data_IF_243236661259
#
_entry.id   IF_243236661259
#
_cell.length_a   1.000
_cell.length_b   1.000
_cell.length_c   1.000
_cell.angle_alpha   90.00
_cell.angle_beta   90.00
_cell.angle_gamma   90.00
#
_symmetry.space_group_name_H-M   'P 1'
#
loop_
_entity.id
_entity.type
_entity.pdbx_description
1 polymer ?
#
# COMPACT_ATOMS: atom_id res chain seq x y z
N UNK A 1 30.39 15.18 -23.83
CA UNK A 1 28.93 14.42 -23.34
C UNK A 1 29.51 12.95 -23.62
N UNK A 2 29.59 12.54 -21.82
CA UNK A 2 29.56 10.85 -21.58
C UNK A 2 28.90 10.20 -22.73
N UNK A 3 29.25 9.74 -23.03
CA UNK A 3 28.31 8.60 -24.46
C UNK A 3 27.23 7.60 -23.13
N UNK A 4 26.10 7.26 -23.19
CA UNK A 4 25.17 6.73 -22.60
C UNK A 4 25.72 5.32 -22.68
N UNK A 5 26.59 4.62 -23.04
CA UNK A 5 27.54 3.17 -22.91
C UNK A 5 28.19 3.37 -21.91
N UNK A 6 29.15 4.40 -21.46
CA UNK A 6 29.90 4.18 -20.47
C UNK A 6 28.97 4.42 -19.24
N UNK A 7 27.54 5.13 -19.07
CA UNK A 7 26.84 4.92 -17.85
C UNK A 7 26.26 3.86 -17.49
N UNK A 8 25.61 3.08 -18.93
CA UNK A 8 25.18 1.68 -18.16
C UNK A 8 26.02 0.91 -18.03
N UNK A 9 27.49 0.89 -18.61
CA UNK A 9 28.34 0.07 -17.88
C UNK A 9 28.56 0.02 -16.69
N UNK A 10 29.11 1.39 -15.99
CA UNK A 10 29.49 1.60 -14.77
C UNK A 10 28.18 1.38 -13.83
N UNK A 11 27.21 1.88 -14.04
CA UNK A 11 25.88 1.20 -13.55
C UNK A 11 25.49 -0.33 -13.34
N UNK A 12 25.89 -1.26 -14.42
CA UNK A 12 26.04 -2.57 -14.29
C UNK A 12 27.48 -2.76 -13.53
N UNK A 13 28.61 -2.42 -13.40
CA UNK A 13 29.86 -3.08 -12.50
C UNK A 13 29.61 -2.29 -11.14
N UNK A 14 28.36 -0.77 -10.81
CA UNK A 14 28.25 -0.90 -9.47
C UNK A 14 26.96 -1.89 -8.84
N UNK A 15 26.59 -2.62 -9.68
CA UNK A 15 25.16 -3.00 -9.30
C UNK A 15 25.64 -5.00 -9.19
N UNK A 16 27.09 -4.97 -9.81
CA UNK A 16 27.61 -6.34 -9.49
C UNK A 16 28.85 -6.51 -8.74
N UNK A 17 29.39 -4.90 -7.86
CA UNK A 17 30.42 -4.96 -7.24
C UNK A 17 29.94 -5.86 -6.14
N UNK A 18 30.86 -6.88 -5.44
CA UNK A 18 31.15 -7.05 -4.35
C UNK A 18 30.72 -6.12 -3.36
N UNK A 19 29.21 -6.46 -2.12
CA UNK A 19 29.02 -5.38 -1.41
C UNK A 19 30.31 -5.69 -0.35
N UNK A 20 30.88 -4.47 0.09
CA UNK A 20 32.13 -4.10 1.15
C UNK A 20 31.95 -4.70 2.21
N UNK A 21 32.87 -5.77 2.89
CA UNK A 21 32.69 -6.98 3.66
C UNK A 21 32.12 -6.11 5.17
N UNK A 22 30.94 -6.22 5.56
CA UNK A 22 30.34 -6.14 6.40
C UNK A 22 29.16 -5.12 6.37
N UNK A 23 28.68 -4.82 5.19
CA UNK A 23 27.71 -4.04 5.11
C UNK A 23 26.85 -5.32 4.19
N UNK A 24 25.42 -5.97 4.86
CA UNK A 24 24.35 -5.99 4.37
C UNK A 24 23.64 -4.66 4.19
N UNK A 25 23.43 -4.28 2.65
CA UNK A 25 23.04 -3.54 2.20
C UNK A 25 21.74 -3.07 3.27
N UNK A 26 21.22 -4.04 3.99
CA UNK A 26 19.75 -3.92 4.45
C UNK A 26 20.05 -3.47 5.83
N UNK A 27 20.83 -3.05 6.51
CA UNK A 27 21.34 -2.20 7.75
C UNK A 27 21.38 -0.84 7.33
N UNK A 28 21.63 -0.50 6.20
CA UNK A 28 21.93 0.84 5.97
C UNK A 28 20.57 1.71 5.77
N UNK A 29 20.96 2.38 6.94
CA UNK A 29 20.31 3.70 7.15
C UNK A 29 19.51 4.20 5.69
N UNK A 30 20.60 4.71 4.81
CA UNK A 30 19.99 5.34 3.34
C UNK A 30 18.94 4.37 2.68
N UNK A 31 19.00 2.94 2.79
CA UNK A 31 18.84 2.22 1.88
C UNK A 31 17.15 1.96 2.28
N UNK A 32 17.15 1.95 4.10
CA UNK A 32 15.71 1.68 4.42
C UNK A 32 14.80 3.07 4.24
N UNK A 33 15.64 4.16 4.01
CA UNK A 33 14.78 5.42 4.06
C UNK A 33 14.03 5.15 2.29
N UNK A 34 15.16 4.97 1.44
CA UNK A 34 14.58 5.00 -0.14
C UNK A 34 13.50 3.61 0.23
N UNK A 35 13.52 2.89 0.54
CA UNK A 35 12.45 1.53 0.52
C UNK A 35 11.35 2.11 1.09
N UNK A 36 11.56 2.42 1.98
CA UNK A 36 10.27 3.14 2.78
C UNK A 36 9.54 4.24 1.71
N UNK A 37 10.44 5.30 0.94
CA UNK A 37 9.85 6.12 0.08
C UNK A 37 8.98 5.52 -0.76
N UNK A 38 9.41 4.24 -1.36
CA UNK A 38 9.19 3.76 -2.98
C UNK A 38 7.69 2.78 -2.25
N UNK A 39 7.76 2.29 -0.84
CA UNK A 39 6.84 2.07 -0.45
C UNK A 39 5.73 2.81 -0.43
N UNK A 40 5.78 4.43 -0.39
CA UNK A 40 5.12 5.56 0.20
C UNK A 40 4.31 5.84 -1.11
N UNK A 41 5.33 5.61 -2.21
CA UNK A 41 5.08 6.22 -3.81
C UNK A 41 3.55 5.13 -4.22
N UNK A 42 3.57 3.96 -3.86
CA UNK A 42 3.13 2.88 -4.53
C UNK A 42 1.42 2.57 -3.65
N UNK A 43 1.79 2.88 -2.02
CA UNK A 43 0.66 3.19 -1.14
C UNK A 43 -0.24 3.73 -1.41
N UNK A 44 0.43 5.46 -1.74
CA UNK A 44 -0.60 6.57 -2.19
C UNK A 44 -1.40 6.29 -3.42
N UNK A 45 -0.58 5.54 -4.31
CA UNK A 45 -1.43 4.92 -5.95
C UNK A 45 -2.40 4.34 -5.36
N UNK A 46 -2.00 3.30 -4.46
CA UNK A 46 -3.37 2.24 -4.15
C UNK A 46 -4.72 3.15 -3.76
N UNK A 47 -4.45 3.79 -2.41
CA UNK A 47 -5.30 4.49 -1.91
C UNK A 47 -6.29 5.35 -3.03
N UNK A 48 -5.60 6.06 -4.03
CA UNK A 48 -6.24 6.78 -4.49
C UNK A 48 -7.29 6.03 -5.07
N UNK A 49 -7.39 4.69 -5.83
CA UNK A 49 -8.15 3.77 -6.32
C UNK A 49 -9.11 3.48 -5.04
N UNK A 50 -8.76 3.09 -4.11
CA UNK A 50 -9.40 2.76 -2.57
C UNK A 50 -10.85 4.01 -2.56
N UNK A 51 -10.06 5.18 -2.81
CA UNK A 51 -11.33 6.49 -2.83
C UNK A 51 -12.49 6.57 -3.70
N UNK A 52 -11.56 6.52 -5.07
CA UNK A 52 -12.56 6.53 -6.20
C UNK A 52 -13.58 5.37 -5.77
N UNK A 53 -13.33 4.07 -5.21
CA UNK A 53 -14.04 3.14 -5.34
C UNK A 53 -15.10 3.47 -4.27
N UNK A 54 -14.41 3.72 -3.27
CA UNK A 54 -15.55 4.58 -2.13
C UNK A 54 -16.03 5.22 -2.59
N UNK A 55 -15.78 6.54 -3.41
CA UNK A 55 -16.86 7.35 -3.89
C UNK A 55 -17.94 6.96 -4.81
N UNK A 56 -17.62 6.26 -5.74
CA UNK A 56 -18.41 5.36 -6.80
C UNK A 56 -19.30 4.71 -5.90
N UNK A 57 -19.32 3.69 -4.62
CA UNK A 57 -20.43 3.62 -3.77
C UNK A 57 -21.25 4.51 -3.02
N UNK A 58 -20.44 5.40 -2.29
CA UNK A 58 -20.87 6.40 -1.98
C UNK A 58 -22.78 6.98 -3.08
N UNK A 59 -21.45 7.56 -4.09
CA UNK A 59 -22.40 8.15 -5.22
C UNK A 59 -24.06 7.20 -5.68
N UNK A 60 -23.75 5.78 -5.42
CA UNK A 60 -24.73 4.44 -5.62
C UNK A 60 -25.80 4.31 -4.12
N UNK A 61 -25.05 4.55 -3.07
CA UNK A 61 -25.95 4.54 -2.39
C UNK A 61 -26.59 5.88 -1.91
N UNK A 62 -26.55 6.90 -2.22
CA UNK A 62 -27.39 8.07 -2.22
C UNK A 62 -28.04 8.10 -3.84
N UNK A 63 -27.93 7.74 -4.78
CA UNK A 63 -29.14 7.47 -5.75
C UNK A 63 -30.08 6.25 -5.01
N UNK A 64 -29.66 5.15 -4.97
CA UNK A 64 -30.44 4.54 -4.15
C UNK A 64 -31.73 5.29 -2.82
N UNK A 65 -31.24 5.69 -2.04
CA UNK A 65 -31.91 6.56 -0.95
C UNK A 65 -33.01 7.30 -1.70
N UNK A 66 -32.68 7.98 -2.83
CA UNK A 66 -33.39 8.59 -3.88
C UNK A 66 -33.91 7.85 -4.48
N UNK A 67 -33.84 6.95 -5.07
CA UNK A 67 -35.08 6.02 -5.90
C UNK A 67 -35.84 5.68 -5.10
N UNK A 68 -35.69 4.60 -3.86
CA UNK A 68 -36.23 4.23 -2.88
C UNK A 68 -37.20 5.03 -1.99
N UNK A 69 -37.09 6.50 -2.23
CA UNK A 69 -38.43 7.69 -1.79
C UNK A 69 -39.53 7.81 -2.65
N UNK A 70 -38.58 7.17 -4.04
CA UNK A 70 -39.78 6.94 -5.39
C UNK A 70 -40.67 5.46 -5.36
N UNK A 71 -40.43 4.30 -4.35
CA UNK A 71 -40.30 2.98 -4.77
C UNK A 71 -40.19 2.40 -5.66
N UNK A 72 -38.91 2.71 -6.15
CA UNK A 72 -37.93 1.82 -7.03
C UNK A 72 -36.54 1.26 -6.12
N UNK A 73 -36.57 -0.33 -6.06
CA UNK A 73 -35.56 -0.87 -5.48
C UNK A 73 -34.41 -0.98 -6.23
N UNK A 74 -33.67 -0.20 -6.05
CA UNK A 74 -31.97 -0.37 -7.03
C UNK A 74 -30.88 -1.77 -6.08
N UNK A 75 -30.62 -2.57 -7.14
CA UNK A 75 -29.81 -3.28 -6.21
C UNK A 75 -28.33 -2.90 -6.58
N UNK A 76 -27.29 -2.49 -5.28
CA UNK A 76 -26.55 -2.03 -5.28
C UNK A 76 -24.69 -2.92 -4.61
N UNK A 77 -25.25 -4.46 -5.48
CA UNK A 77 -24.07 -4.98 -4.78
C UNK A 77 -22.53 -4.83 -5.51
N UNK A 78 -22.50 -4.57 -6.81
CA UNK A 78 -21.52 -4.77 -8.17
C UNK A 78 -20.31 -2.87 -7.23
N UNK A 79 -21.23 -1.72 -6.83
CA UNK A 79 -19.78 -0.90 -6.49
C UNK A 79 -19.11 -1.37 -5.21
N UNK A 80 -20.13 -1.73 -4.54
CA UNK A 80 -19.66 -2.11 -3.46
C UNK A 80 -18.65 -3.51 -3.18
N UNK A 81 -19.16 -4.31 -3.78
CA UNK A 81 -18.04 -5.62 -4.26
C UNK A 81 -16.81 -4.94 -4.84
N UNK A 82 -16.50 -3.74 -5.96
CA UNK A 82 -15.32 -3.36 -6.42
C UNK A 82 -14.75 -2.51 -5.11
N UNK A 83 -15.27 -2.08 -4.01
CA UNK A 83 -14.42 -1.53 -3.66
C UNK A 83 -13.62 -2.17 -2.32
N UNK A 84 -14.77 -3.51 -2.03
CA UNK A 84 -14.30 -4.27 -1.14
C UNK A 84 -12.72 -5.16 -1.64
N UNK A 85 -12.76 -5.23 -3.13
CA UNK A 85 -11.70 -5.88 -4.24
C UNK A 85 -10.52 -4.79 -4.47
N UNK A 86 -10.63 -3.02 -4.16
CA UNK A 86 -9.62 -2.27 -4.09
C UNK A 86 -9.51 -2.24 -2.63
N UNK A 87 -10.08 -2.23 -1.69
CA UNK A 87 -9.16 -2.36 -0.25
C UNK A 87 -8.47 -4.07 0.12
N UNK A 88 -8.72 -5.07 -0.53
CA UNK A 88 -7.97 -5.98 -0.99
C UNK A 88 -7.07 -6.08 -1.37
N UNK A 89 -6.97 -5.23 -2.96
CA UNK A 89 -5.67 -5.20 -3.20
C UNK A 89 -4.68 -4.59 -2.29
N UNK A 90 -5.36 -2.91 -1.91
CA UNK A 90 -4.52 -2.45 -0.83
C UNK A 90 -3.98 -3.20 0.30
N UNK A 91 -4.47 -3.83 1.16
CA UNK A 91 -4.37 -4.91 2.16
C UNK A 91 -2.93 -5.05 1.58
N UNK A 92 -2.76 -5.90 0.51
CA UNK A 92 -1.28 -6.79 0.24
C UNK A 92 -0.31 -5.03 0.12
N UNK A 93 -0.65 -4.24 -0.03
CA UNK A 93 0.67 -3.44 -0.30
C UNK A 93 1.08 -2.99 0.67
N UNK A 94 2.35 -3.27 1.38
CA UNK A 94 3.27 -2.87 2.62
C UNK A 94 3.18 -1.72 3.19
N UNK A 95 2.61 -1.50 4.36
CA UNK A 95 2.63 -0.15 5.00
C UNK A 95 3.46 0.40 5.29
N UNK A 96 3.94 1.83 4.76
CA UNK A 96 4.66 2.63 5.06
C UNK A 96 5.14 3.40 6.26
N UNK A 97 4.22 2.84 7.28
CA UNK A 97 4.18 3.84 8.94
C UNK A 97 3.09 3.55 9.46
N UNK A 98 3.26 4.42 10.45
CA UNK A 98 1.59 3.81 11.57
C UNK A 98 0.38 4.22 10.71
N UNK A 99 0.07 5.54 10.54
CA UNK A 99 -1.18 5.98 9.83
C UNK A 99 -1.43 4.84 8.58
N UNK A 100 -0.28 4.02 8.15
CA UNK A 100 -0.99 2.80 6.46
C UNK A 100 -1.51 1.74 7.46
N UNK A 101 -0.74 1.37 8.79
CA UNK A 101 -0.91 0.47 9.36
C UNK A 101 -2.31 0.31 10.37
N UNK A 102 -2.76 1.78 10.88
CA UNK A 102 -3.26 2.37 11.11
C UNK A 102 -5.20 1.62 10.42
N UNK A 103 -4.70 2.14 9.33
CA UNK A 103 -5.92 1.96 8.43
C UNK A 103 -5.99 0.56 7.85
N UNK A 104 -5.45 -0.22 7.83
CA UNK A 104 -5.75 -1.58 7.61
C UNK A 104 -6.24 -2.38 8.58
N UNK A 105 -5.70 -1.88 10.01
CA UNK A 105 -5.78 -2.82 11.56
C UNK A 105 -7.71 -2.22 11.21
N UNK A 106 -8.22 -0.99 11.25
CA UNK A 106 -9.55 -0.77 10.68
C UNK A 106 -10.13 -1.32 9.67
N UNK A 107 -9.45 -1.12 8.46
CA UNK A 107 -10.28 -1.83 7.44
C UNK A 107 -10.68 -3.47 7.33
N UNK A 108 -9.60 -3.90 8.27
CA UNK A 108 -10.47 -5.72 8.36
C UNK A 108 -11.61 -6.32 8.78
N UNK A 109 -12.43 -4.90 9.50
CA UNK A 109 -13.32 -4.59 9.48
C UNK A 109 -14.55 -4.91 8.42
N UNK A 110 -14.60 -4.77 7.57
CA UNK A 110 -14.88 -4.91 6.59
C UNK A 110 -15.42 -6.52 5.87
N UNK A 111 -14.43 -7.12 5.80
CA UNK A 111 -14.19 -8.36 5.52
C UNK A 111 -14.70 -9.98 6.59
N UNK A 112 -14.99 -9.45 7.80
CA UNK A 112 -15.57 -10.58 8.87
C UNK A 112 -14.43 -11.89 9.12
N UNK A 113 -13.28 -11.51 8.38
CA UNK A 113 -11.85 -11.92 9.24
C UNK A 113 -11.17 -13.35 8.75
N UNK A 114 -11.34 -12.51 6.71
CA UNK A 114 -9.76 -13.39 6.25
C UNK A 114 -8.11 -13.33 6.50
N UNK A 115 -7.81 -15.01 6.96
CA UNK A 115 -6.84 -14.60 7.56
C UNK A 115 -5.77 -13.67 6.85
N UNK A 116 -5.46 -13.58 5.81
CA UNK A 116 -4.54 -13.38 5.23
C UNK A 116 -4.61 -11.57 4.94
N UNK A 117 -5.53 -11.22 6.28
CA UNK A 117 -5.45 -9.63 6.35
C UNK A 117 -4.60 -9.53 7.41
N UNK A 118 -4.81 -10.22 8.05
CA UNK A 118 -4.32 -10.53 9.54
C UNK A 118 -2.85 -11.08 9.84
N UNK A 119 -2.25 -11.78 8.65
CA UNK A 119 -1.05 -12.17 8.73
C UNK A 119 0.21 -11.00 7.96
N UNK A 120 -1.36 -10.48 6.91
CA UNK A 120 -0.17 -9.06 6.38
C UNK A 120 -0.20 -7.87 7.23
N UNK A 121 -1.04 -7.99 7.98
CA UNK A 121 -0.72 -6.60 9.44
C UNK A 121 -0.08 -7.30 10.43
N UNK A 122 0.14 -8.32 10.83
CA UNK A 122 1.33 -8.69 11.54
C UNK A 122 2.73 -8.51 10.86
N UNK A 123 2.96 -9.11 9.67
CA UNK A 123 4.29 -8.48 8.74
C UNK A 123 4.49 -6.73 8.72
N UNK A 124 3.31 -6.16 8.38
CA UNK A 124 3.72 -4.69 8.66
C UNK A 124 3.76 -4.31 9.82
N UNK A 125 3.38 -4.74 10.76
CA UNK A 125 3.51 -4.37 11.92
C UNK A 125 5.15 -4.65 11.97
N UNK A 126 5.29 -5.65 11.94
CA UNK A 126 6.84 -6.03 12.20
C UNK A 126 7.80 -5.24 11.80
N UNK A 127 7.43 -4.89 10.18
CA UNK A 127 8.39 -3.54 8.98
C UNK A 127 8.12 -2.65 10.17
N UNK A 128 7.02 -2.02 10.67
CA UNK A 128 7.02 -0.54 11.28
C UNK A 128 7.98 -0.27 12.37
N UNK A 129 7.58 -1.44 13.01
CA UNK A 129 8.80 -1.89 14.36
C UNK A 129 10.52 -1.91 13.82
N UNK A 130 10.30 -2.12 13.34
CA UNK A 130 11.91 -2.06 12.56
C UNK A 130 12.24 -1.17 11.82
N UNK A 131 12.10 -0.40 10.98
CA UNK A 131 11.89 1.05 11.13
C UNK A 131 11.83 2.39 12.20
N UNK A 132 11.09 1.74 13.06
CA UNK A 132 11.32 2.31 14.52
C UNK A 132 12.60 2.28 15.41
N UNK A 133 12.67 1.07 15.44
CA UNK A 133 14.20 0.87 15.96
C UNK A 133 15.57 0.99 15.12
N UNK A 134 15.20 1.00 13.71
CA UNK A 134 16.52 1.78 12.97
C UNK A 134 16.24 3.58 12.82
N UNK A 135 15.53 3.84 13.80
CA UNK A 135 15.32 5.51 13.89
C UNK A 135 15.10 6.12 13.18
N UNK A 136 14.09 5.43 12.12
CA UNK A 136 13.58 6.22 10.83
C UNK A 136 12.57 6.56 11.23
N UNK A 137 11.75 8.09 10.84
CA UNK A 137 10.72 8.43 10.85
C UNK A 137 9.56 7.91 10.71
N UNK A 138 8.65 7.54 11.41
CA UNK A 138 7.53 6.51 10.83
C UNK A 138 6.05 7.34 11.58
#
# INVERSE_FOLDING_TARGET
MASKARITSTFIAELLAPLPDGSEAVDDKAYLRTLKADMEAVWRKGMIRVHIAGHERSAEDLRRVMAARDGVKLDSSECFQRYLEECSRQMMIPAPGKAALAWKIDTRKFDGGRQSWEDQIAIDQAWVDGLAAAGIRI
#
